data_IF_993014527350
#
_entry.id   IF_993014527350
#
_cell.length_a   1.000
_cell.length_b   1.000
_cell.length_c   1.000
_cell.angle_alpha   90.00
_cell.angle_beta   90.00
_cell.angle_gamma   90.00
#
_symmetry.space_group_name_H-M   'P 1'
#
loop_
_entity.id
_entity.type
_entity.pdbx_description
1 polymer ?
#
# COMPACT_ATOMS: atom_id res chain seq x y z
N UNK A 1 -12.14 15.34 17.77
CA UNK A 1 -11.83 14.72 16.01
C UNK A 1 -11.60 13.35 16.84
N UNK A 2 -11.94 12.19 15.61
CA UNK A 2 -11.63 10.94 16.01
C UNK A 2 -9.95 10.99 15.09
N UNK A 3 -9.41 10.66 15.56
CA UNK A 3 -8.00 10.20 14.80
C UNK A 3 -7.44 8.89 15.00
N UNK A 4 -7.94 8.16 13.77
CA UNK A 4 -7.63 6.53 13.48
C UNK A 4 -6.17 6.57 13.38
N UNK A 5 -5.23 6.36 13.95
CA UNK A 5 -3.97 6.07 13.58
C UNK A 5 -3.83 4.85 12.94
N UNK A 6 -3.29 4.64 11.47
CA UNK A 6 -3.44 3.83 10.33
C UNK A 6 -1.57 3.27 10.66
N UNK A 7 -1.20 2.12 11.15
CA UNK A 7 0.27 1.62 11.16
C UNK A 7 0.81 0.94 10.09
N UNK A 8 -0.19 0.91 9.47
CA UNK A 8 0.03 -0.32 8.17
C UNK A 8 -0.98 -0.36 6.85
N UNK A 9 -0.44 -0.44 5.43
CA UNK A 9 -1.11 -0.14 4.55
C UNK A 9 -0.99 -1.49 3.50
N UNK A 10 -1.93 -1.81 3.21
CA UNK A 10 -1.85 -2.72 2.27
C UNK A 10 -2.33 -2.41 0.71
N UNK A 11 -0.87 -2.79 -0.07
CA UNK A 11 -1.69 -2.29 -1.73
C UNK A 11 -1.94 -3.00 -2.64
N UNK A 12 -2.46 -3.90 -2.97
CA UNK A 12 -2.94 -4.94 -4.36
C UNK A 12 -2.18 -4.67 -5.53
N UNK A 13 -0.90 -4.78 -5.99
CA UNK A 13 -0.06 -4.56 -7.15
C UNK A 13 0.98 -4.23 -6.72
N UNK A 14 2.53 -4.16 -7.31
CA UNK A 14 3.53 -3.52 -7.63
C UNK A 14 4.17 -3.11 -8.43
N UNK A 15 3.37 -2.64 -9.12
CA UNK A 15 3.46 -2.23 -10.74
C UNK A 15 3.72 -0.83 -10.42
N UNK A 16 4.02 0.24 -11.12
CA UNK A 16 4.27 1.33 -10.96
C UNK A 16 2.96 2.12 -10.88
N UNK A 17 1.59 2.03 -10.92
CA UNK A 17 0.48 2.04 -10.29
C UNK A 17 0.39 2.01 -8.67
N UNK A 18 0.75 0.98 -8.62
CA UNK A 18 1.36 0.25 -7.61
C UNK A 18 2.12 1.11 -6.06
N UNK A 19 2.74 1.59 -6.80
CA UNK A 19 4.20 2.10 -6.16
C UNK A 19 3.45 3.31 -6.08
N UNK A 20 3.04 4.15 -6.70
CA UNK A 20 2.51 5.65 -6.62
C UNK A 20 1.02 5.53 -5.46
N UNK A 21 0.37 4.24 -6.15
CA UNK A 21 -0.66 4.46 -4.90
C UNK A 21 0.40 4.38 -3.30
N UNK A 22 1.43 3.73 -2.73
CA UNK A 22 1.90 3.36 -2.06
C UNK A 22 2.59 4.56 -1.42
N UNK A 23 2.68 5.67 -2.30
CA UNK A 23 4.24 7.06 -2.14
C UNK A 23 2.84 7.92 -1.27
N UNK A 24 1.50 7.70 -1.59
CA UNK A 24 0.67 8.82 -1.22
C UNK A 24 -0.11 8.36 0.27
N UNK A 25 -0.43 6.72 0.06
CA UNK A 25 -1.29 6.59 0.92
C UNK A 25 -0.39 5.93 2.37
N UNK A 26 1.00 5.67 2.15
CA UNK A 26 1.83 5.07 3.21
C UNK A 26 3.41 5.86 2.93
N UNK A 27 3.24 7.18 3.98
CA UNK A 27 4.18 8.23 3.75
C UNK A 27 5.58 7.48 4.89
N UNK A 28 6.38 8.41 4.98
CA UNK A 28 7.39 7.77 5.87
C UNK A 28 6.94 7.55 7.44
N UNK A 29 6.99 6.58 8.02
CA UNK A 29 6.90 5.77 8.99
C UNK A 29 5.89 4.97 8.99
N UNK A 30 5.13 4.97 8.01
CA UNK A 30 4.37 4.15 7.81
C UNK A 30 4.74 2.77 6.83
N UNK A 31 4.09 1.56 7.58
CA UNK A 31 4.64 0.27 6.86
C UNK A 31 3.82 -0.01 6.00
N UNK A 32 4.19 -0.08 4.73
CA UNK A 32 3.48 -1.26 3.13
C UNK A 32 3.71 -1.91 3.37
N UNK A 33 2.95 -2.88 2.67
CA UNK A 33 3.26 -4.32 2.19
C UNK A 33 2.66 -4.52 0.56
N UNK A 34 2.84 -4.50 -0.13
CA UNK A 34 2.59 -5.31 -1.74
C UNK A 34 1.91 -7.11 -1.59
N UNK A 35 1.09 -7.01 -2.03
CA UNK A 35 0.29 -8.40 -2.64
C UNK A 35 0.07 -8.47 -4.05
N UNK A 36 0.78 -9.37 -4.79
CA UNK A 36 0.75 -9.66 -6.10
C UNK A 36 -0.03 -10.60 -6.31
N UNK A 37 -0.73 -10.92 -7.07
CA UNK A 37 -1.57 -11.77 -7.70
C UNK A 37 -0.97 -12.45 -9.02
N UNK A 38 -0.10 -13.63 -8.75
CA UNK A 38 0.31 -14.05 -10.40
C UNK A 38 -0.94 -15.19 -10.72
N UNK A 39 -1.98 -14.22 -11.82
CA UNK A 39 -2.68 -14.95 -12.44
C UNK A 39 -1.61 -15.79 -13.36
N UNK A 40 -2.24 -16.98 -13.40
CA UNK A 40 -1.45 -18.09 -14.47
C UNK A 40 -3.09 -17.97 -15.08
N UNK A 41 -3.00 -17.57 -16.43
CA UNK A 41 -3.64 -18.19 -17.58
C UNK A 41 -3.11 -19.20 -18.34
#
# INVERSE_FOLDING_TARGET
MMTTSLATVAVIGSGTMGAGIAEVAAPPGIRCVFLILTLRL
#
